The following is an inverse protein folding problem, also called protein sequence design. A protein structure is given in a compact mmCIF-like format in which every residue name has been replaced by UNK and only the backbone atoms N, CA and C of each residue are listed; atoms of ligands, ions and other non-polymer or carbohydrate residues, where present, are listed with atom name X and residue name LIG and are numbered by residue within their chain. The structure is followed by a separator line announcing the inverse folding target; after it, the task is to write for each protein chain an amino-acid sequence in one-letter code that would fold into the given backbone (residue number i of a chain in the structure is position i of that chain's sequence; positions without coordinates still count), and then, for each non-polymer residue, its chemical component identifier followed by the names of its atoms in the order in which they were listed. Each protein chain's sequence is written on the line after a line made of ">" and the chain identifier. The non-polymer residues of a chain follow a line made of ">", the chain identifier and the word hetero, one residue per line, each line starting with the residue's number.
data_IF_663782682731
#
_entry.id   IF_663782682731
#
_cell.length_a   1.000
_cell.length_b   1.000
_cell.length_c   1.000
_cell.angle_alpha   90.00
_cell.angle_beta   90.00
_cell.angle_gamma   90.00
#
_symmetry.space_group_name_H-M   'P 1'
#
loop_
_entity.id
_entity.type
_entity.pdbx_description
1 polymer ?
#
# COMPACT_ATOMS: atom_id res chain seq x y z
N UNK A 1 49.62 -9.13 -51.34
CA UNK A 1 50.03 -9.13 -50.06
C UNK A 1 49.08 -7.60 -49.61
N UNK A 2 48.45 -7.73 -48.55
CA UNK A 2 47.88 -8.44 -47.08
C UNK A 2 46.90 -7.83 -47.02
N UNK A 3 45.90 -8.89 -46.70
CA UNK A 3 44.81 -9.06 -46.32
C UNK A 3 44.76 -8.59 -45.04
N UNK A 4 43.69 -7.08 -44.40
CA UNK A 4 43.44 -6.60 -43.39
C UNK A 4 42.48 -6.97 -42.41
N UNK A 5 42.07 -8.19 -41.96
CA UNK A 5 40.95 -8.91 -41.37
C UNK A 5 41.83 -9.19 -40.32
N UNK A 6 41.72 -8.01 -39.38
CA UNK A 6 42.12 -7.89 -37.95
C UNK A 6 41.80 -6.85 -36.99
N UNK A 7 40.44 -6.45 -37.11
CA UNK A 7 40.25 -5.60 -36.06
C UNK A 7 38.54 -5.42 -35.62
N UNK A 8 37.85 -6.22 -35.86
CA UNK A 8 36.25 -6.12 -35.50
C UNK A 8 36.10 -7.75 -35.08
N UNK A 9 36.71 -8.93 -34.75
CA UNK A 9 36.52 -9.68 -33.91
C UNK A 9 36.83 -9.30 -32.35
N UNK A 10 37.96 -8.64 -32.34
CA UNK A 10 38.36 -8.22 -30.67
C UNK A 10 37.37 -7.34 -30.18
N UNK A 11 36.81 -6.36 -30.81
CA UNK A 11 35.87 -5.34 -29.99
C UNK A 11 34.40 -6.39 -29.92
N UNK A 12 33.96 -7.22 -30.83
CA UNK A 12 32.48 -7.75 -30.45
C UNK A 12 32.86 -8.80 -29.30
N UNK A 13 33.61 -9.39 -29.02
CA UNK A 13 34.39 -10.03 -27.91
C UNK A 13 34.22 -9.48 -26.02
N UNK A 14 34.79 -8.28 -26.25
CA UNK A 14 34.65 -6.99 -25.42
C UNK A 14 33.03 -6.76 -24.94
N UNK A 15 32.52 -6.42 -26.20
CA UNK A 15 30.86 -5.72 -25.79
C UNK A 15 30.12 -7.06 -25.02
N UNK A 16 30.60 -8.53 -25.89
CA UNK A 16 29.75 -10.06 -25.37
C UNK A 16 30.37 -9.56 -23.85
N UNK A 17 31.35 -9.99 -23.11
CA UNK A 17 31.56 -9.76 -21.96
C UNK A 17 31.28 -8.97 -20.75
N UNK A 18 31.35 -7.75 -21.87
CA UNK A 18 30.55 -6.66 -20.57
C UNK A 18 29.62 -6.93 -20.19
N UNK A 19 28.42 -7.53 -21.30
CA UNK A 19 27.22 -7.73 -21.40
C UNK A 19 26.82 -9.17 -20.54
N UNK A 20 27.55 -9.42 -20.13
CA UNK A 20 27.66 -10.78 -19.07
C UNK A 20 27.55 -10.62 -17.83
N UNK A 21 28.51 -9.30 -17.88
CA UNK A 21 28.90 -8.82 -16.25
C UNK A 21 27.80 -7.96 -15.90
N UNK A 22 27.22 -7.69 -16.49
CA UNK A 22 25.84 -6.87 -15.86
C UNK A 22 24.61 -7.30 -16.04
N UNK A 23 24.50 -8.22 -15.94
CA UNK A 23 23.16 -9.43 -16.22
C UNK A 23 24.03 -10.49 -15.08
N UNK A 24 24.11 -9.78 -13.59
CA UNK A 24 24.13 -11.09 -12.16
C UNK A 24 22.66 -10.92 -12.20
N UNK A 25 21.83 -11.64 -12.18
CA UNK A 25 20.15 -11.39 -11.43
C UNK A 25 20.58 -11.45 -9.90
N UNK A 26 21.31 -10.03 -9.25
CA UNK A 26 20.88 -10.37 -8.10
C UNK A 26 19.55 -9.94 -7.50
N UNK A 27 18.98 -11.28 -8.05
CA UNK A 27 17.75 -11.47 -6.84
C UNK A 27 18.33 -11.63 -5.37
N UNK A 28 18.61 -10.45 -4.70
CA UNK A 28 18.80 -10.69 -3.32
C UNK A 28 16.89 -10.40 -2.74
N UNK A 29 16.48 -12.02 -3.00
CA UNK A 29 15.49 -12.32 -1.95
C UNK A 29 15.82 -12.22 -0.82
N UNK A 30 15.74 -11.35 0.32
CA UNK A 30 16.25 -11.20 1.28
C UNK A 30 14.40 -11.69 1.74
N UNK A 31 14.18 -13.09 1.44
CA UNK A 31 13.02 -14.05 2.02
C UNK A 31 13.50 -13.72 3.57
N UNK A 32 12.28 -13.52 3.72
CA UNK A 32 12.38 -12.77 5.55
C UNK A 32 12.79 -14.16 5.94
N UNK A 33 13.85 -13.60 6.87
CA UNK A 33 15.03 -15.25 7.07
C UNK A 33 14.18 -16.03 8.25
N UNK A 34 13.86 -16.81 8.30
CA UNK A 34 13.31 -17.55 8.84
C UNK A 34 13.77 -18.06 10.45
N UNK A 35 13.73 -17.10 11.25
CA UNK A 35 13.95 -17.08 12.20
C UNK A 35 13.45 -17.08 13.36
N UNK A 36 12.53 -18.17 13.02
CA UNK A 36 11.28 -18.76 14.07
C UNK A 36 9.86 -19.08 13.08
N UNK A 37 9.42 -20.37 13.83
CA UNK A 37 8.42 -20.98 14.04
C UNK A 37 7.07 -20.75 14.09
N UNK A 38 6.72 -19.52 13.90
CA UNK A 38 6.29 -18.32 14.30
C UNK A 38 5.44 -17.57 13.13
N UNK A 39 4.00 -17.92 12.77
CA UNK A 39 2.82 -17.03 12.02
C UNK A 39 3.34 -15.69 11.30
N UNK A 40 3.41 -16.37 10.18
CA UNK A 40 3.80 -15.05 9.09
C UNK A 40 3.58 -13.77 9.49
N UNK A 41 1.62 -13.90 9.87
CA UNK A 41 1.36 -12.29 10.10
C UNK A 41 1.60 -12.25 11.57
N UNK A 42 2.20 -12.84 12.32
CA UNK A 42 2.09 -12.29 13.50
C UNK A 42 4.00 -11.36 13.31
N UNK A 43 4.92 -12.47 12.44
CA UNK A 43 5.69 -11.64 12.46
C UNK A 43 5.95 -10.30 11.33
N UNK A 44 4.65 -10.34 10.83
CA UNK A 44 4.40 -9.04 9.58
C UNK A 44 4.11 -7.74 10.79
N UNK A 45 2.94 -8.14 11.59
CA UNK A 45 2.31 -7.53 12.38
C UNK A 45 3.12 -6.55 13.75
N UNK A 46 4.27 -7.34 13.85
CA UNK A 46 5.74 -7.00 14.76
C UNK A 46 5.71 -6.02 14.25
N UNK A 47 6.19 -6.03 12.85
CA UNK A 47 6.83 -5.02 11.90
C UNK A 47 5.77 -3.94 11.67
N UNK A 48 4.79 -3.83 12.08
CA UNK A 48 3.92 -2.47 11.92
C UNK A 48 3.33 -1.75 13.26
N UNK A 49 3.00 -0.63 12.32
CA UNK A 49 2.38 0.13 13.94
C UNK A 49 0.87 -0.42 13.84
N UNK A 50 0.23 -0.29 15.02
CA UNK A 50 -0.42 -0.86 15.54
C UNK A 50 -1.07 -2.32 15.15
N UNK A 51 -0.27 -3.16 16.04
CA UNK A 51 -0.39 -4.79 16.19
C UNK A 51 -1.29 -5.29 16.23
N UNK A 52 -2.53 -5.02 17.43
CA UNK A 52 -3.35 -5.75 17.49
C UNK A 52 -4.86 -5.43 16.46
N UNK A 53 -4.66 -4.37 15.83
CA UNK A 53 -5.39 -3.73 14.64
C UNK A 53 -4.82 -4.46 13.35
N UNK A 54 -3.25 -4.71 12.84
CA UNK A 54 -3.02 -6.02 12.41
C UNK A 54 -3.52 -7.15 12.29
N UNK A 55 -2.94 -7.55 13.68
CA UNK A 55 -3.58 -9.02 13.79
C UNK A 55 -4.87 -9.41 13.82
N UNK A 56 -5.82 -8.53 13.97
CA UNK A 56 -7.23 -8.62 14.19
C UNK A 56 -7.38 -9.14 12.82
N UNK A 57 -7.10 -7.80 11.65
CA UNK A 57 -8.00 -8.27 10.04
C UNK A 57 -7.84 -9.06 9.81
N UNK A 58 -5.72 -9.77 9.69
CA UNK A 58 -5.02 -10.79 9.16
C UNK A 58 -5.79 -12.05 9.93
N UNK A 59 -6.48 -12.01 10.76
CA UNK A 59 -6.27 -13.47 11.72
C UNK A 59 -7.74 -13.98 11.24
N UNK A 60 -8.94 -12.80 11.14
CA UNK A 60 -10.20 -12.62 11.10
C UNK A 60 -10.66 -12.82 9.09
N UNK A 61 -9.67 -13.04 8.49
CA UNK A 61 -9.46 -13.51 6.68
C UNK A 61 -9.35 -14.77 6.89
N UNK A 62 -10.10 -15.85 6.45
CA UNK A 62 -10.16 -17.24 6.39
C UNK A 62 -8.92 -17.08 5.18
N UNK A 63 -8.54 -16.40 4.37
CA UNK A 63 -8.13 -16.24 3.19
C UNK A 63 -6.72 -15.85 3.05
N UNK A 64 -6.39 -15.89 4.59
CA UNK A 64 -4.98 -15.01 4.79
C UNK A 64 -4.07 -16.47 4.40
N UNK A 65 -3.07 -16.25 3.36
CA UNK A 65 -2.03 -16.83 3.24
C UNK A 65 -1.15 -17.20 4.34
N UNK A 66 -0.53 -18.08 5.01
CA UNK A 66 0.04 -18.27 5.99
C UNK A 66 1.42 -17.92 5.74
N UNK A 67 1.88 -18.44 4.71
CA UNK A 67 3.28 -17.74 3.99
C UNK A 67 2.98 -17.19 2.56
N UNK A 68 2.68 -16.46 2.63
CA UNK A 68 2.35 -15.28 1.29
C UNK A 68 2.34 -13.74 1.66
N UNK A 69 3.86 -13.39 2.25
CA UNK A 69 3.43 -11.87 1.85
C UNK A 69 3.13 -10.59 1.51
N UNK A 70 2.78 -11.56 0.04
CA UNK A 70 1.88 -10.22 -0.89
C UNK A 70 0.57 -10.67 -0.90
N UNK A 71 0.23 -11.40 -0.42
CA UNK A 71 -1.62 -12.20 -0.16
C UNK A 71 -1.54 -11.31 0.95
N UNK A 72 -0.96 -11.26 2.11
CA UNK A 72 -1.24 -10.43 3.26
C UNK A 72 -1.42 -9.27 2.79
N UNK A 73 -0.86 -8.51 2.37
CA UNK A 73 -0.70 -6.97 2.00
C UNK A 73 -1.56 -6.79 0.83
N UNK A 74 -2.00 -7.71 0.11
CA UNK A 74 -3.26 -7.67 -0.54
C UNK A 74 -4.36 -7.51 0.45
N UNK A 75 -4.45 -7.95 1.53
CA UNK A 75 -5.92 -8.63 2.30
C UNK A 75 -5.75 -6.84 2.76
N UNK A 76 -5.18 -6.70 3.73
CA UNK A 76 -4.82 -5.28 4.06
C UNK A 76 -5.31 -4.41 3.15
N UNK A 77 -5.23 -4.26 2.15
CA UNK A 77 -5.59 -3.04 0.93
C UNK A 77 -6.88 -3.53 0.66
N UNK A 78 -7.11 -4.56 0.56
CA UNK A 78 -8.40 -4.83 0.17
C UNK A 78 -9.57 -4.50 1.27
N UNK A 79 -8.81 -4.87 3.09
CA UNK A 79 -9.81 -4.22 4.20
C UNK A 79 -10.52 -2.56 4.01
N UNK A 80 -8.70 -1.89 3.62
CA UNK A 80 -8.58 -0.89 3.85
C UNK A 80 -10.02 -0.24 2.79
N UNK A 81 -9.95 -0.59 1.40
CA UNK A 81 -10.63 0.11 0.34
C UNK A 81 -12.42 -0.49 0.93
N UNK A 82 -12.40 -1.31 1.73
CA UNK A 82 -13.80 -1.85 2.18
C UNK A 82 -14.34 -0.78 3.65
N UNK A 83 -13.42 -0.23 4.17
CA UNK A 83 -13.74 0.66 5.31
C UNK A 83 -13.84 1.86 4.70
N UNK A 84 -13.08 1.88 3.46
CA UNK A 84 -12.88 3.59 2.94
C UNK A 84 -14.51 3.66 1.88
N UNK A 85 -15.05 2.84 1.69
CA UNK A 85 -16.09 2.51 0.76
C UNK A 85 -17.47 2.92 1.77
N UNK A 86 -17.38 2.31 2.90
CA UNK A 86 -18.31 2.35 4.38
C UNK A 86 -17.99 3.93 4.37
N UNK A 87 -17.17 4.25 4.68
CA UNK A 87 -16.86 5.69 4.93
C UNK A 87 -17.37 6.61 4.34
N UNK A 88 -16.64 6.57 2.80
CA UNK A 88 -17.65 7.27 1.49
C UNK A 88 -19.25 7.01 1.78
N UNK A 89 -19.90 6.11 2.00
CA UNK A 89 -21.70 5.88 1.85
C UNK A 89 -21.67 6.73 2.85
N UNK A 90 -20.95 6.52 4.38
CA UNK A 90 -21.40 7.27 5.34
C UNK A 90 -21.07 8.94 5.58
N UNK A 91 -20.65 9.13 4.62
CA UNK A 91 -20.30 10.54 4.62
C UNK A 91 -21.31 11.18 3.60
N UNK A 92 -21.96 10.28 2.39
CA UNK A 92 -23.20 11.17 1.56
C UNK A 92 -24.23 11.20 2.43
N UNK A 93 -24.36 10.18 3.21
CA UNK A 93 -25.65 9.91 3.68
C UNK A 93 -25.56 11.08 4.87
N UNK A 94 -24.68 11.48 5.44
CA UNK A 94 -24.62 12.61 6.47
C UNK A 94 -24.76 14.11 5.53
N UNK A 95 -24.19 14.43 4.39
CA UNK A 95 -24.95 15.49 3.20
C UNK A 95 -25.97 15.56 3.18
N UNK A 96 -26.75 14.48 2.75
CA UNK A 96 -28.00 14.54 2.59
C UNK A 96 -29.27 14.85 4.13
N UNK A 97 -28.48 14.59 4.99
CA UNK A 97 -29.22 14.60 6.02
C UNK A 97 -29.07 16.04 7.21
N UNK A 98 -27.70 16.60 6.86
CA UNK A 98 -27.60 17.74 7.95
C UNK A 98 -28.35 18.98 6.78
N UNK A 99 -28.41 20.32 8.24
CA UNK A 99 -29.04 21.32 7.33
C UNK A 99 -27.99 22.39 8.15
N UNK A 100 -26.87 21.89 8.58
CA UNK A 100 -25.82 22.98 8.81
C UNK A 100 -24.53 23.50 7.72
N UNK A 101 -24.76 24.33 7.15
CA UNK A 101 -23.59 24.23 5.75
C UNK A 101 -22.54 24.52 6.05
N UNK A 102 -21.69 24.83 7.10
CA UNK A 102 -20.24 24.54 7.42
C UNK A 102 -20.12 23.07 7.78
N UNK A 103 -21.17 22.37 7.95
CA UNK A 103 -20.81 20.86 8.37
C UNK A 103 -20.90 20.23 7.12
N UNK A 104 -21.82 20.28 6.13
CA UNK A 104 -22.00 20.08 4.25
C UNK A 104 -20.98 20.14 3.92
N UNK A 105 -20.30 21.38 4.36
CA UNK A 105 -19.27 21.61 3.45
C UNK A 105 -17.60 20.88 3.82
N UNK A 106 -17.80 20.70 5.10
CA UNK A 106 -16.33 19.99 5.67
C UNK A 106 -16.57 18.53 5.23
N UNK A 107 -17.98 17.84 5.14
CA UNK A 107 -18.57 16.73 4.51
C UNK A 107 -18.35 16.17 3.30
N UNK A 108 -18.59 17.06 2.51
CA UNK A 108 -18.09 17.43 0.86
C UNK A 108 -16.94 17.59 -0.10
N UNK A 109 -15.95 17.82 1.20
CA UNK A 109 -14.81 18.53 0.88
C UNK A 109 -13.89 16.42 1.12
N UNK A 110 -14.58 16.02 2.46
CA UNK A 110 -14.42 14.66 2.72
C UNK A 110 -14.87 13.66 1.81
N UNK A 111 -15.82 13.49 1.39
CA UNK A 111 -16.58 12.98 0.02
C UNK A 111 -15.51 13.35 -1.35
N UNK A 112 -15.04 14.41 -1.59
CA UNK A 112 -13.86 14.69 -2.40
C UNK A 112 -12.57 13.73 -2.82
N UNK A 113 -11.99 13.95 -0.89
CA UNK A 113 -11.24 13.22 -0.71
C UNK A 113 -11.44 11.38 -1.11
N UNK A 114 -12.39 11.09 -0.07
CA UNK A 114 -12.46 9.69 -0.13
C UNK A 114 -12.94 9.19 -1.77
N UNK A 115 -13.52 9.79 -2.78
CA UNK A 115 -13.81 9.44 -3.46
C UNK A 115 -12.77 8.60 -4.71
N UNK A 116 -11.33 9.34 -4.80
CA UNK A 116 -10.23 9.05 -5.51
C UNK A 116 -9.37 8.15 -4.87
N UNK A 117 -9.56 7.47 -3.45
CA UNK A 117 -9.21 6.72 -2.49
C UNK A 117 -10.15 5.44 -3.22
N UNK A 118 -11.10 5.32 -2.91
CA UNK A 118 -11.89 3.96 -3.36
C UNK A 118 -11.75 3.94 -4.69
N UNK A 119 -12.10 4.43 -5.97
CA UNK A 119 -12.30 4.47 -7.01
C UNK A 119 -10.90 4.10 -7.73
N UNK A 120 -9.79 4.74 -7.24
CA UNK A 120 -8.77 4.53 -7.85
C UNK A 120 -7.49 4.11 -7.45
N UNK A 121 -7.02 4.91 -6.57
CA UNK A 121 -5.76 5.00 -5.02
C UNK A 121 -5.38 3.49 -4.85
N UNK A 122 -6.78 2.91 -4.32
CA UNK A 122 -6.63 1.46 -3.09
C UNK A 122 -6.74 0.14 -3.97
N UNK A 123 -7.92 0.15 -5.93
CA UNK A 123 -7.34 -0.43 -6.54
C UNK A 123 -6.30 -0.72 -7.41
N UNK A 124 -5.26 0.39 -7.55
CA UNK A 124 -4.22 0.37 -8.22
C UNK A 124 -2.53 -0.40 -7.11
N UNK A 125 -3.30 0.11 -6.10
CA UNK A 125 -1.78 -0.72 -5.10
C UNK A 125 -1.98 -1.55 -5.05
N UNK A 126 -3.57 -2.41 -5.20
CA UNK A 126 -3.87 -3.89 -5.11
C UNK A 126 -3.24 -4.70 -6.20
N UNK A 127 -3.72 -3.74 -7.94
CA UNK A 127 -3.15 -4.05 -8.49
C UNK A 127 -1.55 -4.58 -8.88
N UNK A 128 -1.08 -3.15 -8.30
CA UNK A 128 0.56 -3.31 -7.89
C UNK A 128 0.98 -4.28 -7.13
N UNK A 129 0.65 -4.40 -5.99
CA UNK A 129 0.89 -5.75 -4.72
C UNK A 129 1.04 -7.03 -5.68
N UNK A 130 -0.40 -6.92 -6.48
CA UNK A 130 -0.54 -8.70 -7.65
C UNK A 130 0.94 -8.81 -8.48
N UNK A 131 0.99 -7.56 -9.30
CA UNK A 131 2.17 -7.89 -10.04
C UNK A 131 3.73 -7.22 -9.27
N UNK A 132 3.73 -7.11 -8.09
CA UNK A 132 5.35 -7.35 -7.59
C UNK A 132 5.55 -5.41 -7.65
N UNK A 133 4.69 -4.60 -8.52
CA UNK A 133 5.38 -3.23 -8.26
C UNK A 133 5.43 -2.68 -7.01
N UNK A 134 6.01 -2.88 -5.88
CA UNK A 134 5.74 -2.55 -5.10
C UNK A 134 6.30 -1.00 -4.73
N UNK A 135 7.44 -0.41 -5.36
CA UNK A 135 7.31 0.62 -5.03
C UNK A 135 6.30 2.21 -6.10
N UNK A 136 5.33 1.37 -6.87
CA UNK A 136 4.05 2.32 -7.03
C UNK A 136 2.86 1.96 -5.96
N UNK A 137 2.51 0.65 -5.91
CA UNK A 137 2.15 0.42 -4.50
C UNK A 137 1.88 1.14 -3.09
N UNK A 138 3.56 1.11 -2.56
CA UNK A 138 4.20 2.42 -1.73
C UNK A 138 3.55 3.96 -2.08
N UNK A 139 3.98 4.92 -3.61
CA UNK A 139 3.14 5.56 -3.30
C UNK A 139 1.89 5.71 -3.51
N UNK A 140 1.37 4.80 -3.82
CA UNK A 140 -0.72 4.45 -3.93
C UNK A 140 -0.57 4.61 -2.18
N UNK A 141 0.14 3.86 -1.60
CA UNK A 141 -0.45 4.03 -0.03
C UNK A 141 -0.80 5.34 0.32
N UNK A 142 1.07 6.11 0.37
CA UNK A 142 1.23 7.21 0.37
C UNK A 142 0.26 8.63 0.26
N UNK A 143 -0.47 8.07 -1.15
CA UNK A 143 -1.47 9.21 -1.72
C UNK A 143 -2.66 8.95 -1.25
N UNK A 144 -2.96 7.31 -0.66
CA UNK A 144 -4.49 7.52 -0.31
C UNK A 144 -4.38 8.06 1.50
N UNK A 145 -2.84 7.93 2.22
CA UNK A 145 -2.83 8.42 3.64
C UNK A 145 -2.87 9.89 3.54
N UNK A 146 -2.66 10.88 2.66
CA UNK A 146 -2.87 12.15 2.20
C UNK A 146 -4.27 12.68 2.22
N UNK A 147 -4.78 11.64 1.52
CA UNK A 147 -6.35 12.20 1.53
C UNK A 147 -7.30 12.13 2.49
N UNK A 148 -6.80 10.97 3.25
CA UNK A 148 -7.38 10.75 4.49
C UNK A 148 -6.85 11.71 5.67
N UNK A 149 -5.88 12.10 5.86
CA UNK A 149 -5.11 13.60 6.42
C UNK A 149 -5.63 14.92 6.23
N UNK A 150 -6.03 15.12 4.60
CA UNK A 150 -6.88 16.37 4.24
C UNK A 150 -8.21 16.29 4.96
N UNK A 151 -9.04 15.25 4.81
CA UNK A 151 -9.78 15.01 5.10
C UNK A 151 -10.10 15.30 7.04
N UNK A 152 -9.07 14.61 7.45
CA UNK A 152 -8.72 14.97 9.01
C UNK A 152 -8.86 16.16 9.58
N UNK A 153 -8.27 17.05 8.79
CA UNK A 153 -7.60 18.34 9.10
C UNK A 153 -9.16 19.66 8.74
N UNK A 154 -10.20 18.90 8.19
CA UNK A 154 -11.17 19.55 8.15
C UNK A 154 -11.89 20.01 9.60
N UNK A 155 -11.76 18.74 10.66
CA UNK A 155 -12.39 18.45 11.55
C UNK A 155 -11.29 18.46 12.74
N UNK A 156 -10.63 19.95 13.11
CA UNK A 156 -9.67 20.06 14.05
C UNK A 156 -10.30 20.20 15.15
N UNK A 157 -10.76 19.56 16.11
CA UNK A 157 -11.24 19.30 17.61
C UNK A 157 -12.22 18.27 17.35
N UNK A 158 -11.80 16.90 18.45
CA UNK A 158 -12.61 15.53 18.17
C UNK A 158 -13.76 15.48 19.07
N UNK A 159 -14.65 16.47 19.15
CA UNK A 159 -15.32 16.05 19.95
C UNK A 159 -17.17 15.76 19.49
N UNK A 160 -17.03 16.42 18.40
CA UNK A 160 -18.08 16.68 17.40
C UNK A 160 -18.25 16.08 15.83
N UNK A 161 -16.98 15.78 15.53
CA UNK A 161 -17.32 15.41 14.07
C UNK A 161 -17.66 14.09 14.12
N UNK A 162 -18.83 13.78 13.57
CA UNK A 162 -19.49 12.74 13.17
C UNK A 162 -18.88 11.53 11.95
N UNK A 163 -17.48 12.01 11.79
CA UNK A 163 -16.84 10.97 11.23
C UNK A 163 -15.19 10.74 11.55
N UNK A 164 -15.22 11.28 12.70
CA UNK A 164 -13.82 11.27 13.63
C UNK A 164 -13.38 9.96 13.72
N UNK A 165 -14.16 8.91 14.24
CA UNK A 165 -13.72 7.69 14.56
C UNK A 165 -13.05 7.05 13.36
N UNK A 166 -14.21 6.55 12.19
CA UNK A 166 -14.31 6.50 11.42
C UNK A 166 -12.82 7.20 10.34
N UNK A 167 -12.42 7.77 10.76
CA UNK A 167 -10.99 9.13 10.00
C UNK A 167 -10.23 8.20 10.69
N UNK A 168 -9.74 7.92 12.26
CA UNK A 168 -8.94 7.45 13.08
C UNK A 168 -8.82 6.25 12.47
N UNK A 169 -9.76 5.26 12.84
CA UNK A 169 -9.61 3.47 11.90
C UNK A 169 -8.85 3.68 10.26
N UNK A 170 -9.32 4.74 9.67
CA UNK A 170 -8.64 4.61 8.33
C UNK A 170 -7.20 5.19 7.83
N UNK A 171 -6.80 6.45 9.28
CA UNK A 171 -5.58 6.55 9.38
C UNK A 171 -4.89 5.56 9.70
N UNK A 172 -5.04 5.28 10.69
CA UNK A 172 -4.51 3.05 11.44
C UNK A 172 -4.29 2.41 10.55
N UNK A 173 -5.13 2.18 9.91
CA UNK A 173 -5.36 1.23 8.52
C UNK A 173 -4.38 1.44 7.64
N UNK A 174 -4.45 2.83 6.41
CA UNK A 174 -3.41 3.30 6.10
C UNK A 174 -2.14 3.03 6.42
N UNK A 175 -1.80 3.35 7.70
CA UNK A 175 0.02 3.73 8.17
C UNK A 175 0.14 1.75 8.30
N UNK A 176 -0.59 1.17 8.74
CA UNK A 176 -0.31 -0.64 8.73
C UNK A 176 0.01 -0.78 7.27
N UNK A 177 -0.60 -0.57 6.43
CA UNK A 177 -0.52 -1.18 4.70
C UNK A 177 0.79 -0.21 4.62
N UNK A 178 1.30 0.82 4.92
CA UNK A 178 2.59 1.70 4.37
C UNK A 178 3.82 0.65 5.36
N UNK A 179 3.48 0.46 6.20
CA UNK A 179 4.55 -0.51 6.78
C UNK A 179 4.85 -2.02 6.02
N UNK A 180 3.79 -2.25 5.92
CA UNK A 180 3.55 -3.84 5.40
C UNK A 180 4.20 -3.43 3.68
N UNK A 181 3.71 -2.84 3.08
CA UNK A 181 4.28 -2.59 1.71
C UNK A 181 5.80 -2.10 1.98
N UNK A 182 6.15 -1.53 2.52
CA UNK A 182 7.62 -1.15 2.99
C UNK A 182 8.39 -2.28 3.49
N UNK A 183 7.96 -3.79 4.05
CA UNK A 183 8.77 -4.36 4.14
C UNK A 183 8.52 -5.36 2.71
N UNK A 184 7.85 -5.48 2.12
CA UNK A 184 7.83 -5.93 0.72
C UNK A 184 8.56 -5.04 -0.32
N UNK A 185 9.05 -3.67 -0.52
CA UNK A 185 9.66 -3.11 -0.79
C UNK A 185 11.18 -3.09 -0.70
N UNK A 186 11.93 -3.74 0.66
CA UNK A 186 13.25 -3.26 1.10
C UNK A 186 13.47 -4.71 1.14
N UNK A 187 12.71 -5.95 1.08
CA UNK A 187 13.06 -7.22 1.19
C UNK A 187 13.22 -8.38 -0.13
#
# INVERSE_FOLDING_TARGET
>A
MKSTSASMSSFALYILLFSSVLFTPTHSSVLLKDEGDGDLVDQICKRTPFYDLCSKILHSNPLAPKSDPKGIALIMVNNILANATDTLSYIEELIKHTSDQQLEQDLAFCAESYIPVVKYILPQAAEAISQGRFGFASYSIADAEKEVDACNKKFPGSTQSPIGDRNSIMQKLVDVASAIVNLLLNG
#
